data_IF_820173376655
#
_entry.id   IF_820173376655
#
_cell.length_a   1.000
_cell.length_b   1.000
_cell.length_c   1.000
_cell.angle_alpha   90.00
_cell.angle_beta   90.00
_cell.angle_gamma   90.00
#
_symmetry.space_group_name_H-M   'P 1'
#
loop_
_entity.id
_entity.type
_entity.pdbx_description
1 polymer ?
#
# COMPACT_ATOMS: atom_id res chain seq x y z
N UNK A 1 -47.67 -41.97 78.48
CA UNK A 1 -49.44 -43.18 78.40
C UNK A 1 -48.63 -43.88 77.29
N UNK A 2 -48.95 -44.58 77.12
CA UNK A 2 -48.59 -46.06 76.01
C UNK A 2 -49.84 -46.16 75.18
N UNK A 3 -49.24 -46.14 73.93
CA UNK A 3 -50.54 -46.26 72.29
C UNK A 3 -50.74 -47.54 72.94
N UNK A 4 -52.18 -47.54 72.03
CA UNK A 4 -53.20 -49.02 71.90
C UNK A 4 -52.24 -49.62 70.75
N UNK A 5 -51.66 -50.89 71.16
CA UNK A 5 -50.48 -51.25 69.99
C UNK A 5 -51.39 -52.12 68.99
N UNK A 6 -52.62 -53.05 68.78
CA UNK A 6 -53.35 -52.88 68.03
C UNK A 6 -53.76 -51.89 66.97
N UNK A 7 -53.94 -50.47 67.28
CA UNK A 7 -54.10 -49.74 66.07
C UNK A 7 -53.13 -48.82 65.79
N UNK A 8 -51.68 -49.09 67.08
CA UNK A 8 -50.36 -48.86 66.07
C UNK A 8 -49.90 -50.11 65.18
N UNK A 9 -50.00 -51.28 64.98
CA UNK A 9 -49.90 -52.13 64.39
C UNK A 9 -51.11 -52.05 63.16
N UNK A 10 -52.19 -51.45 62.97
CA UNK A 10 -53.02 -51.24 61.87
C UNK A 10 -52.66 -50.22 61.01
N UNK A 11 -52.24 -48.87 61.86
CA UNK A 11 -51.77 -47.90 60.73
C UNK A 11 -50.35 -48.76 60.61
N UNK A 12 -49.26 -48.98 61.19
CA UNK A 12 -48.15 -48.98 60.38
C UNK A 12 -48.28 -50.44 59.54
N UNK A 13 -49.37 -51.42 59.41
CA UNK A 13 -49.85 -52.01 58.33
C UNK A 13 -50.09 -51.27 57.18
N UNK A 14 -51.19 -50.04 57.24
CA UNK A 14 -51.73 -49.61 56.36
C UNK A 14 -50.40 -48.84 55.93
N UNK A 15 -49.71 -48.30 56.45
CA UNK A 15 -48.75 -47.60 56.15
C UNK A 15 -47.52 -48.13 54.91
N UNK A 16 -46.97 -49.22 55.42
CA UNK A 16 -46.42 -50.16 54.25
C UNK A 16 -47.33 -50.61 53.21
N UNK A 17 -48.59 -50.81 53.56
CA UNK A 17 -49.77 -51.15 52.47
C UNK A 17 -49.36 -49.85 50.97
N UNK A 18 -49.09 -48.63 51.10
CA UNK A 18 -48.81 -47.66 50.68
C UNK A 18 -48.05 -47.74 49.35
N UNK A 19 -46.52 -48.89 49.65
CA UNK A 19 -45.57 -49.07 48.99
C UNK A 19 -44.98 -47.23 48.44
N UNK A 20 -44.63 -46.62 49.65
CA UNK A 20 -43.82 -45.27 49.67
C UNK A 20 -42.39 -45.23 50.12
N UNK A 21 -42.60 -46.55 51.05
CA UNK A 21 -40.87 -46.60 51.29
C UNK A 21 -41.09 -48.24 50.65
N UNK A 22 -39.34 -48.01 50.28
CA UNK A 22 -39.09 -49.16 49.97
C UNK A 22 -39.01 -50.44 50.77
N UNK A 23 -38.81 -50.46 52.11
CA UNK A 23 -38.34 -51.08 53.50
C UNK A 23 -39.55 -51.39 54.42
N UNK A 24 -40.22 -52.42 54.82
CA UNK A 24 -41.33 -52.45 55.42
C UNK A 24 -40.76 -51.96 57.15
N UNK A 25 -41.97 -50.94 57.29
CA UNK A 25 -42.10 -50.53 58.79
C UNK A 25 -42.42 -51.24 59.75
N UNK A 26 -41.47 -51.58 60.79
CA UNK A 26 -41.82 -52.28 62.12
C UNK A 26 -42.14 -51.45 63.38
N UNK A 27 -41.75 -50.12 63.47
CA UNK A 27 -42.30 -48.93 64.89
C UNK A 27 -42.56 -47.91 63.88
N UNK A 28 -43.43 -46.96 65.13
CA UNK A 28 -43.78 -45.78 64.50
C UNK A 28 -42.58 -44.76 64.70
N UNK A 29 -41.45 -44.90 65.00
CA UNK A 29 -40.14 -44.18 65.42
C UNK A 29 -39.76 -43.51 64.10
N UNK A 30 -40.00 -45.15 63.19
CA UNK A 30 -38.98 -44.81 62.06
C UNK A 30 -40.21 -43.76 61.33
N UNK A 31 -41.11 -43.51 61.47
CA UNK A 31 -41.26 -42.01 61.03
C UNK A 31 -41.30 -40.62 61.00
N UNK A 32 -40.53 -40.57 62.03
CA UNK A 32 -39.85 -39.86 63.04
C UNK A 32 -38.99 -38.40 62.14
N UNK A 33 -38.47 -39.02 60.94
CA UNK A 33 -37.90 -38.39 59.59
C UNK A 33 -38.90 -37.86 58.87
N UNK A 34 -40.25 -37.99 58.90
CA UNK A 34 -41.68 -37.51 58.17
C UNK A 34 -41.21 -37.69 56.90
N UNK A 35 -40.53 -38.62 56.41
CA UNK A 35 -40.29 -38.39 54.44
C UNK A 35 -41.36 -39.60 53.90
N UNK A 36 -41.35 -40.45 54.55
CA UNK A 36 -42.51 -41.31 54.22
C UNK A 36 -44.01 -40.33 54.60
N UNK A 37 -44.42 -40.04 55.22
CA UNK A 37 -45.52 -38.97 55.53
C UNK A 37 -45.72 -37.87 54.22
N UNK A 38 -45.04 -37.30 53.90
CA UNK A 38 -44.49 -36.17 52.49
C UNK A 38 -44.69 -36.64 51.35
N UNK A 39 -44.11 -37.98 51.01
CA UNK A 39 -44.28 -38.94 49.83
C UNK A 39 -45.75 -39.96 49.99
N UNK A 40 -46.43 -40.00 51.10
CA UNK A 40 -47.78 -40.11 51.28
C UNK A 40 -48.83 -38.65 50.53
N UNK A 41 -48.32 -37.88 51.04
CA UNK A 41 -48.75 -36.79 50.73
C UNK A 41 -48.84 -36.61 49.05
N UNK A 42 -47.73 -36.14 48.70
CA UNK A 42 -47.86 -36.56 47.38
C UNK A 42 -48.61 -37.34 46.74
N UNK A 43 -48.76 -38.69 47.11
CA UNK A 43 -49.35 -39.38 46.40
C UNK A 43 -51.05 -39.30 46.66
N UNK A 44 -51.44 -38.63 47.79
CA UNK A 44 -52.83 -38.31 47.77
C UNK A 44 -52.70 -37.15 46.46
N UNK A 45 -52.25 -35.66 46.05
CA UNK A 45 -52.65 -34.43 45.83
C UNK A 45 -51.89 -34.76 44.65
N UNK A 46 -50.87 -35.36 43.87
CA UNK A 46 -49.72 -35.00 42.48
C UNK A 46 -48.90 -34.45 42.60
N UNK A 47 -48.83 -33.48 43.93
CA UNK A 47 -48.24 -31.83 43.43
C UNK A 47 -47.11 -32.01 43.50
N UNK A 48 -45.90 -31.46 42.65
CA UNK A 48 -44.43 -31.65 42.39
C UNK A 48 -44.03 -31.12 44.07
N UNK A 49 -44.60 -29.93 44.53
CA UNK A 49 -44.30 -29.43 45.66
C UNK A 49 -43.51 -30.37 46.75
N UNK A 50 -44.24 -31.57 46.95
CA UNK A 50 -43.78 -32.79 47.93
C UNK A 50 -42.12 -33.04 47.86
N UNK A 51 -41.98 -32.90 45.90
CA UNK A 51 -40.30 -33.69 45.91
C UNK A 51 -39.12 -32.92 46.47
N UNK A 52 -39.44 -31.57 46.57
CA UNK A 52 -38.57 -29.99 47.11
C UNK A 52 -38.75 -29.92 48.52
N UNK A 53 -39.63 -30.74 49.05
CA UNK A 53 -39.42 -30.53 50.38
C UNK A 53 -38.73 -31.65 51.17
N UNK A 54 -38.66 -32.46 50.54
CA UNK A 54 -37.83 -34.13 50.81
C UNK A 54 -36.37 -34.01 51.21
N UNK A 55 -35.53 -32.68 50.43
CA UNK A 55 -34.67 -32.84 50.87
C UNK A 55 -34.19 -31.36 51.88
N UNK A 56 -35.12 -30.97 52.36
CA UNK A 56 -35.05 -29.96 53.58
C UNK A 56 -35.20 -30.95 54.87
N UNK A 57 -34.73 -29.87 56.12
CA UNK A 57 -34.32 -30.09 57.27
C UNK A 57 -35.58 -30.41 58.13
N UNK A 58 -35.44 -31.25 59.14
CA UNK A 58 -36.33 -32.15 59.81
C UNK A 58 -37.76 -30.79 59.83
N UNK A 59 -37.19 -29.77 60.58
CA UNK A 59 -38.14 -28.47 60.94
C UNK A 59 -39.27 -28.30 59.62
N UNK A 60 -38.92 -27.69 58.42
CA UNK A 60 -39.48 -27.51 57.30
C UNK A 60 -40.28 -28.80 56.89
N UNK A 61 -39.47 -30.03 57.11
CA UNK A 61 -40.46 -31.34 56.72
C UNK A 61 -41.90 -31.46 57.95
N UNK A 62 -41.58 -30.79 58.80
CA UNK A 62 -42.80 -30.99 59.75
C UNK A 62 -43.54 -29.72 59.31
N UNK A 63 -43.31 -28.82 59.39
CA UNK A 63 -44.03 -27.55 58.83
C UNK A 63 -45.18 -27.70 57.74
N UNK A 64 -44.04 -28.35 56.53
CA UNK A 64 -44.97 -28.75 55.27
C UNK A 64 -46.40 -29.65 55.61
N UNK A 65 -45.88 -30.60 56.68
CA UNK A 65 -47.20 -31.79 57.04
C UNK A 65 -47.98 -30.75 58.07
N UNK A 66 -47.57 -29.67 58.62
CA UNK A 66 -48.37 -29.25 59.60
C UNK A 66 -49.81 -28.44 58.78
N UNK A 67 -48.96 -27.70 57.40
CA UNK A 67 -49.76 -26.60 57.00
C UNK A 67 -50.41 -27.35 55.62
N UNK A 68 -50.47 -28.86 55.57
CA UNK A 68 -51.02 -29.72 54.50
C UNK A 68 -52.07 -30.03 55.48
N UNK A 69 -51.70 -30.57 56.76
CA UNK A 69 -52.89 -31.13 57.23
C UNK A 69 -53.92 -29.98 57.49
N UNK A 70 -53.51 -28.59 57.65
CA UNK A 70 -54.20 -27.35 58.22
C UNK A 70 -54.93 -26.70 57.06
N UNK A 71 -54.76 -27.33 55.75
CA UNK A 71 -55.68 -26.86 54.87
C UNK A 71 -56.50 -27.83 54.97
N UNK A 72 -56.62 -29.17 55.04
CA UNK A 72 -57.48 -30.00 55.15
C UNK A 72 -58.34 -30.27 56.07
N UNK A 73 -58.19 -29.68 57.29
CA UNK A 73 -58.78 -29.73 58.39
C UNK A 73 -60.19 -28.28 57.92
N UNK A 74 -61.45 -28.13 58.15
CA UNK A 74 -62.36 -27.51 57.72
C UNK A 74 -62.70 -26.31 58.64
N UNK A 75 -62.36 -26.65 59.61
CA UNK A 75 -62.52 -25.86 60.63
C UNK A 75 -61.41 -24.87 61.48
N UNK A 76 -61.17 -23.69 60.82
CA UNK A 76 -60.09 -22.49 60.99
C UNK A 76 -60.30 -21.82 61.99
N UNK A 77 -61.18 -22.81 62.95
CA UNK A 77 -61.52 -21.77 64.25
C UNK A 77 -61.32 -22.23 65.33
N UNK A 78 -60.18 -23.78 65.34
CA UNK A 78 -59.83 -24.52 66.82
C UNK A 78 -58.18 -23.35 66.36
N UNK A 79 -57.97 -23.19 67.71
CA UNK A 79 -56.47 -21.85 67.77
C UNK A 79 -55.57 -23.32 67.94
N UNK A 80 -55.59 -24.05 68.37
CA UNK A 80 -54.59 -25.44 68.80
C UNK A 80 -54.59 -26.36 67.30
N UNK A 81 -53.51 -26.16 66.58
CA UNK A 81 -53.11 -27.48 65.88
C UNK A 81 -53.47 -28.78 66.48
N UNK A 82 -53.79 -29.33 65.49
CA UNK A 82 -54.05 -31.63 65.57
C UNK A 82 -52.94 -31.95 66.19
N UNK A 83 -52.11 -31.14 65.50
CA UNK A 83 -50.81 -31.76 65.70
C UNK A 83 -49.73 -31.26 66.07
N UNK A 84 -48.77 -31.29 67.58
CA UNK A 84 -47.78 -30.37 67.83
C UNK A 84 -46.70 -30.42 67.18
N UNK A 85 -46.08 -29.43 66.21
CA UNK A 85 -44.75 -29.40 65.51
C UNK A 85 -43.69 -29.76 66.33
N UNK A 86 -43.78 -29.22 68.09
CA UNK A 86 -42.46 -29.72 69.10
C UNK A 86 -42.54 -31.13 69.46
N UNK A 87 -43.93 -31.90 69.33
CA UNK A 87 -44.31 -33.17 70.11
C UNK A 87 -43.67 -33.89 68.49
N UNK A 88 -43.97 -33.40 67.73
CA UNK A 88 -43.36 -34.43 66.54
C UNK A 88 -41.99 -34.58 65.85
N UNK A 89 -41.21 -33.24 66.67
CA UNK A 89 -39.48 -32.93 66.92
C UNK A 89 -39.35 -33.59 67.51
N UNK A 90 -39.80 -34.08 69.00
CA UNK A 90 -39.70 -34.82 69.77
C UNK A 90 -39.44 -36.25 69.84
N UNK A 91 -40.25 -36.62 68.63
CA UNK A 91 -40.22 -37.71 67.83
C UNK A 91 -41.82 -38.89 68.76
N UNK A 92 -42.61 -38.05 69.33
CA UNK A 92 -43.60 -38.62 70.35
C UNK A 92 -45.06 -39.38 69.46
N UNK A 93 -44.34 -40.95 69.71
CA UNK A 93 -45.16 -41.98 69.24
C UNK A 93 -46.91 -41.31 68.88
N UNK A 94 -47.23 -40.94 69.62
CA UNK A 94 -48.45 -40.06 69.64
C UNK A 94 -48.68 -39.23 68.76
N UNK A 95 -47.92 -38.41 68.73
CA UNK A 95 -47.76 -37.17 67.43
C UNK A 95 -47.86 -38.25 66.17
N UNK A 96 -46.98 -39.00 65.88
CA UNK A 96 -46.70 -39.48 64.67
C UNK A 96 -47.73 -40.53 64.52
N UNK A 97 -48.91 -41.86 65.59
CA UNK A 97 -49.84 -42.12 65.12
C UNK A 97 -51.30 -40.93 65.06
N UNK A 98 -51.04 -39.90 65.51
CA UNK A 98 -52.16 -39.03 64.76
C UNK A 98 -51.82 -38.81 63.14
N UNK A 99 -50.53 -38.68 63.23
CA UNK A 99 -50.47 -37.46 61.55
C UNK A 99 -50.69 -39.07 60.52
N UNK A 100 -50.44 -40.27 60.86
CA UNK A 100 -50.69 -41.32 60.26
C UNK A 100 -52.27 -41.45 60.55
N UNK A 101 -52.58 -41.31 61.52
CA UNK A 101 -53.97 -41.14 61.30
C UNK A 101 -55.20 -40.54 60.35
N UNK A 102 -54.74 -39.66 60.46
CA UNK A 102 -55.03 -38.36 59.64
C UNK A 102 -54.39 -38.39 58.12
N UNK A 103 -53.87 -39.12 57.26
CA UNK A 103 -53.23 -39.23 56.46
C UNK A 103 -53.56 -40.47 55.82
N UNK A 104 -53.86 -41.42 56.60
CA UNK A 104 -55.12 -43.24 56.37
C UNK A 104 -56.20 -42.35 56.25
N UNK A 105 -57.32 -40.94 56.64
CA UNK A 105 -58.64 -40.42 56.45
C UNK A 105 -58.49 -39.69 54.93
N UNK A 106 -57.42 -39.04 54.67
CA UNK A 106 -57.37 -38.43 53.50
C UNK A 106 -56.99 -39.12 52.57
N UNK A 107 -56.00 -40.13 52.30
CA UNK A 107 -55.89 -41.20 51.51
C UNK A 107 -57.39 -41.90 50.89
N UNK A 108 -58.29 -42.42 52.16
CA UNK A 108 -59.46 -43.26 52.22
C UNK A 108 -60.09 -41.97 51.17
N UNK A 109 -60.48 -41.05 51.21
CA UNK A 109 -61.30 -40.09 50.95
C UNK A 109 -60.75 -39.39 49.53
N UNK A 110 -59.18 -39.69 48.74
CA UNK A 110 -59.05 -39.21 47.47
C UNK A 110 -59.66 -40.16 46.52
N UNK A 111 -59.83 -39.72 45.54
CA UNK A 111 -60.23 -40.48 44.26
C UNK A 111 -58.98 -41.30 43.58
N UNK A 112 -57.70 -40.57 43.89
CA UNK A 112 -56.57 -41.38 43.11
C UNK A 112 -56.14 -42.96 43.42
N UNK A 113 -56.57 -43.32 44.42
CA UNK A 113 -55.63 -44.28 45.33
C UNK A 113 -57.21 -44.90 45.83
N UNK A 114 -58.33 -45.71 45.41
CA UNK A 114 -59.05 -46.35 46.16
C UNK A 114 -57.99 -47.93 46.68
N UNK A 115 -57.33 -47.61 47.81
CA UNK A 115 -56.33 -48.89 48.34
C UNK A 115 -56.97 -49.95 48.49
N UNK A 116 -56.54 -51.46 47.84
CA UNK A 116 -57.18 -52.79 48.31
C UNK A 116 -57.06 -53.05 49.62
N UNK A 117 -58.17 -52.67 49.96
CA UNK A 117 -57.90 -53.14 51.58
C UNK A 117 -58.79 -54.37 52.23
N UNK A 118 -58.64 -55.37 51.20
CA UNK A 118 -58.63 -56.63 51.30
C UNK A 118 -57.61 -57.57 51.73
N UNK A 119 -55.82 -56.88 51.26
CA UNK A 119 -55.11 -56.98 51.45
C UNK A 119 -55.20 -57.44 52.48
N UNK A 120 -55.37 -56.56 53.60
CA UNK A 120 -55.15 -56.49 55.17
C UNK A 120 -55.52 -57.81 55.91
N UNK A 121 -55.72 -58.24 56.81
CA UNK A 121 -56.15 -59.41 57.74
C UNK A 121 -57.91 -58.49 58.51
N UNK A 122 -58.54 -59.81 58.75
CA UNK A 122 -59.37 -59.45 59.49
C UNK A 122 -59.27 -58.28 60.37
N UNK A 123 -58.62 -58.53 61.52
CA UNK A 123 -58.49 -57.88 62.45
C UNK A 123 -57.47 -56.50 62.04
N UNK A 124 -56.73 -56.43 61.35
CA UNK A 124 -56.41 -54.65 60.84
C UNK A 124 -57.78 -54.36 59.98
N UNK A 125 -58.56 -54.63 59.49
CA UNK A 125 -59.70 -53.92 59.03
C UNK A 125 -60.21 -53.51 59.78
N UNK A 126 -60.78 -54.43 60.95
CA UNK A 126 -61.67 -54.01 62.03
C UNK A 126 -61.22 -52.51 62.55
N UNK A 127 -59.81 -53.02 62.88
CA UNK A 127 -59.03 -51.52 63.92
C UNK A 127 -58.97 -50.20 62.88
N UNK A 128 -58.77 -50.33 61.76
CA UNK A 128 -58.20 -49.41 60.31
C UNK A 128 -60.07 -48.85 60.38
N UNK A 129 -61.02 -49.60 60.02
CA UNK A 129 -62.42 -49.37 60.02
C UNK A 129 -62.97 -48.62 61.49
N UNK A 130 -62.29 -48.84 62.53
CA UNK A 130 -62.54 -48.66 63.90
C UNK A 130 -62.22 -46.54 63.54
N UNK A 131 -60.84 -46.71 63.32
CA UNK A 131 -59.87 -45.40 63.35
C UNK A 131 -60.58 -44.44 61.84
N UNK A 132 -60.98 -44.82 60.56
CA UNK A 132 -61.83 -43.89 59.76
C UNK A 132 -63.46 -43.66 60.55
N UNK A 133 -64.20 -44.34 61.29
CA UNK A 133 -65.09 -44.42 61.54
C UNK A 133 -65.11 -43.13 62.71
N UNK A 134 -64.12 -43.57 63.37
CA UNK A 134 -63.53 -41.98 64.61
C UNK A 134 -63.59 -40.69 63.82
N UNK A 135 -62.70 -40.92 63.26
CA UNK A 135 -62.31 -39.46 62.16
C UNK A 135 -63.54 -38.99 61.66
N UNK A 136 -64.27 -39.90 60.88
CA UNK A 136 -65.77 -39.60 60.19
C UNK A 136 -66.86 -39.18 61.27
N UNK A 137 -66.67 -39.46 62.55
CA UNK A 137 -67.86 -39.55 63.49
C UNK A 137 -67.68 -38.29 64.20
N UNK A 138 -66.49 -37.62 64.27
CA UNK A 138 -66.25 -36.38 65.10
C UNK A 138 -65.14 -35.19 64.30
N UNK A 139 -65.57 -35.41 62.67
CA UNK A 139 -65.21 -34.42 61.95
C UNK A 139 -64.48 -33.03 62.57
N UNK A 140 -65.97 -32.60 63.29
CA UNK A 140 -65.85 -31.04 64.07
C UNK A 140 -65.20 -30.88 65.13
N UNK A 141 -64.82 -31.74 66.00
CA UNK A 141 -64.28 -31.71 67.34
C UNK A 141 -62.67 -32.52 67.70
N UNK A 142 -62.19 -32.87 66.49
CA UNK A 142 -61.22 -34.05 66.54
C UNK A 142 -60.11 -33.91 67.88
N UNK A 143 -59.95 -32.67 67.73
CA UNK A 143 -58.39 -32.39 68.81
C UNK A 143 -58.53 -33.17 70.36
N UNK A 144 -60.05 -33.10 70.59
CA UNK A 144 -60.11 -33.48 72.47
C UNK A 144 -60.13 -34.84 72.53
N UNK A 145 -60.95 -35.59 71.49
CA UNK A 145 -61.25 -36.80 71.46
C UNK A 145 -60.08 -37.62 70.61
N UNK A 146 -59.22 -37.46 70.02
CA UNK A 146 -58.07 -37.89 69.10
C UNK A 146 -57.39 -38.70 69.91
N UNK A 147 -56.66 -38.43 70.97
CA UNK A 147 -55.69 -38.39 72.23
C UNK A 147 -56.15 -40.04 72.96
N UNK A 148 -57.41 -39.59 73.57
CA UNK A 148 -58.18 -40.20 74.34
C UNK A 148 -58.38 -42.07 73.94
N UNK A 149 -58.79 -41.50 72.11
CA UNK A 149 -59.06 -43.11 71.48
C UNK A 149 -57.81 -43.27 71.27
N UNK A 150 -56.76 -42.54 70.67
CA UNK A 150 -55.55 -43.37 70.85
C UNK A 150 -54.78 -44.30 71.74
N UNK A 151 -55.37 -43.73 73.13
CA UNK A 151 -55.16 -44.94 73.89
C UNK A 151 -56.05 -45.69 74.98
N UNK A 152 -57.05 -45.56 74.46
CA UNK A 152 -58.30 -46.39 75.20
C UNK A 152 -58.49 -47.40 74.28
N UNK A 153 -58.58 -48.86 74.62
CA UNK A 153 -59.37 -50.10 74.19
C UNK A 153 -60.63 -50.11 74.28
N UNK A 154 -60.73 -50.49 72.82
CA UNK A 154 -62.15 -50.62 72.58
C UNK A 154 -63.14 -51.70 73.31
N UNK A 155 -63.67 -51.19 73.94
CA UNK A 155 -65.45 -52.02 74.61
C UNK A 155 -66.64 -51.75 73.30
N UNK A 156 -67.60 -52.66 73.37
CA UNK A 156 -68.53 -52.10 71.91
C UNK A 156 -69.70 -51.71 72.69
N UNK A 157 -69.87 -50.62 73.21
CA UNK A 157 -70.96 -49.85 73.63
C UNK A 157 -72.03 -49.59 72.69
N UNK A 158 -73.41 -50.89 72.87
CA UNK A 158 -74.31 -50.67 71.98
C UNK A 158 -75.23 -50.13 73.46
N UNK A 159 -75.77 -48.83 72.92
CA UNK A 159 -76.54 -47.89 73.82
C UNK A 159 -77.62 -47.37 73.42
N UNK A 160 -78.64 -47.84 72.69
CA UNK A 160 -80.07 -46.74 72.32
C UNK A 160 -80.57 -46.35 73.61
N UNK A 161 -81.71 -45.49 73.29
CA UNK A 161 -82.98 -45.18 74.24
C UNK A 161 -82.00 -43.73 75.01
N UNK A 162 -81.98 -42.46 74.37
CA UNK A 162 -83.50 -42.07 75.17
C UNK A 162 -83.37 -40.47 74.86
N UNK A 163 -84.59 -39.65 74.19
CA UNK A 163 -84.81 -38.34 74.42
C UNK A 163 -85.33 -38.19 75.43
N UNK A 164 -85.65 -36.74 75.84
CA UNK A 164 -85.75 -35.65 76.23
C UNK A 164 -86.70 -34.83 75.99
N UNK A 165 -87.50 -34.39 76.09
CA UNK A 165 -88.09 -33.35 75.71
C UNK A 165 -88.79 -32.13 76.79
N UNK A 166 -88.66 -30.99 76.05
CA UNK A 166 -89.74 -29.93 76.49
C UNK A 166 -90.43 -29.30 75.21
N UNK A 167 -91.63 -28.69 74.23
CA UNK A 167 -92.71 -27.88 74.87
C UNK A 167 -92.29 -26.49 74.84
N UNK A 168 -93.05 -25.81 74.23
CA UNK A 168 -94.63 -25.74 73.80
C UNK A 168 -93.85 -25.43 72.42
N UNK A 169 -95.66 -24.83 71.74
CA UNK A 169 -97.07 -24.50 71.76
C UNK A 169 -98.13 -25.75 71.19
N UNK A 170 -98.84 -25.03 69.88
CA UNK A 170 -99.78 -25.41 69.63
C UNK A 170 -100.19 -24.05 68.39
N UNK A 171 -101.47 -24.43 67.54
CA UNK A 171 -102.38 -25.85 67.35
C UNK A 171 -102.82 -26.55 65.93
N UNK A 172 -103.20 -27.83 65.82
CA UNK A 172 -104.32 -28.31 65.19
C UNK A 172 -103.93 -28.24 63.42
N UNK A 173 -104.32 -29.81 63.21
CA UNK A 173 -105.33 -29.98 62.60
C UNK A 173 -105.19 -31.73 61.93
N UNK A 174 -105.99 -32.69 62.67
CA UNK A 174 -106.23 -33.58 62.66
C UNK A 174 -105.52 -34.73 61.54
N UNK A 175 -104.92 -35.88 61.81
CA UNK A 175 -104.49 -36.80 61.13
C UNK A 175 -105.43 -38.03 61.07
N UNK A 176 -105.71 -38.48 59.93
CA UNK A 176 -106.39 -40.21 60.33
C UNK A 176 -105.22 -41.22 59.43
N UNK A 177 -104.68 -42.03 60.00
CA UNK A 177 -104.66 -43.43 59.58
C UNK A 177 -103.43 -43.46 59.03
N UNK A 178 -102.26 -44.25 60.49
CA UNK A 178 -100.82 -44.93 60.03
C UNK A 178 -101.08 -45.85 59.12
N UNK A 179 -100.56 -45.37 57.99
CA UNK A 179 -99.58 -46.62 56.80
C UNK A 179 -98.66 -47.34 57.95
N UNK A 180 -98.10 -48.71 58.15
CA UNK A 180 -97.51 -49.37 58.72
C UNK A 180 -96.44 -49.31 57.34
N UNK A 181 -95.50 -48.31 56.49
CA UNK A 181 -94.57 -48.73 56.02
C UNK A 181 -93.77 -49.89 56.08
N UNK A 182 -93.98 -50.97 56.39
CA UNK A 182 -92.86 -52.03 55.90
C UNK A 182 -91.74 -51.43 54.57
N UNK A 183 -90.71 -50.97 55.52
CA UNK A 183 -89.47 -50.96 54.34
C UNK A 183 -89.21 -52.13 53.79
N UNK A 184 -89.18 -52.26 52.56
CA UNK A 184 -88.60 -53.15 52.24
C UNK A 184 -87.11 -53.16 51.65
N UNK A 185 -86.14 -53.93 52.22
CA UNK A 185 -84.67 -53.85 52.15
C UNK A 185 -84.29 -53.06 50.86
N UNK A 186 -83.67 -52.61 51.06
CA UNK A 186 -83.68 -51.54 49.67
C UNK A 186 -82.17 -52.06 49.02
N UNK A 187 -82.88 -52.85 48.18
CA UNK A 187 -82.10 -53.78 47.21
C UNK A 187 -80.89 -53.03 46.49
N UNK A 188 -79.58 -52.63 46.50
CA UNK A 188 -78.48 -52.35 46.36
C UNK A 188 -78.44 -51.47 44.86
N UNK A 189 -79.33 -50.32 44.54
CA UNK A 189 -79.07 -50.06 42.93
C UNK A 189 -78.27 -49.68 42.57
N UNK A 190 -77.28 -49.79 42.58
CA UNK A 190 -75.38 -49.69 41.90
C UNK A 190 -75.39 -49.99 41.03
N UNK A 191 -75.53 -50.04 39.77
CA UNK A 191 -74.87 -50.77 38.36
C UNK A 191 -73.34 -50.92 38.55
N UNK A 192 -72.95 -52.01 38.80
CA UNK A 192 -71.79 -52.87 37.90
C UNK A 192 -72.59 -54.52 37.95
N UNK A 193 -71.85 -54.99 36.93
CA UNK A 193 -72.17 -56.69 36.85
C UNK A 193 -70.84 -57.07 37.34
N UNK A 194 -71.54 -57.77 38.95
CA UNK A 194 -70.93 -59.06 39.08
C UNK A 194 -72.20 -59.88 39.44
N UNK A 195 -71.36 -61.04 39.00
CA UNK A 195 -72.26 -62.63 38.68
C UNK A 195 -72.27 -63.02 40.42
N UNK A 196 -72.75 -63.73 40.34
CA UNK A 196 -73.13 -64.38 41.69
C UNK A 196 -72.88 -65.10 42.34
N UNK A 197 -71.98 -64.61 43.54
CA UNK A 197 -70.95 -65.79 44.00
C UNK A 197 -71.46 -65.82 45.39
N UNK A 198 -70.77 -66.65 46.11
CA UNK A 198 -71.67 -66.62 47.64
C UNK A 198 -70.93 -65.68 48.71
N UNK A 199 -71.84 -65.29 49.46
CA UNK A 199 -71.28 -64.52 50.52
C UNK A 199 -70.26 -64.08 51.61
N UNK A 200 -68.92 -63.72 50.60
CA UNK A 200 -67.36 -63.79 51.40
C UNK A 200 -68.42 -62.21 52.61
N UNK A 201 -67.64 -62.72 53.72
CA UNK A 201 -67.55 -62.11 55.05
C UNK A 201 -67.67 -60.59 54.49
N UNK A 202 -68.67 -59.57 54.96
CA UNK A 202 -68.36 -58.00 54.87
C UNK A 202 -66.78 -57.75 55.05
N UNK A 203 -66.18 -57.07 54.17
CA UNK A 203 -65.20 -56.54 54.61
C UNK A 203 -65.06 -54.74 55.76
N UNK A 204 -65.02 -55.36 57.24
CA UNK A 204 -65.57 -54.13 58.15
C UNK A 204 -64.69 -52.28 57.38
N UNK A 205 -63.92 -52.68 56.75
CA UNK A 205 -63.29 -51.38 55.55
C UNK A 205 -64.55 -51.11 54.40
N UNK A 206 -64.91 -52.10 53.86
CA UNK A 206 -66.16 -52.13 52.76
C UNK A 206 -67.28 -51.16 53.48
N UNK A 207 -68.17 -51.78 54.26
CA UNK A 207 -68.98 -51.25 55.01
C UNK A 207 -68.83 -49.65 56.02
N UNK A 208 -68.03 -49.20 56.19
CA UNK A 208 -67.90 -47.60 56.26
C UNK A 208 -67.65 -47.21 55.13
N UNK A 209 -66.88 -47.50 53.83
CA UNK A 209 -66.88 -46.97 52.52
C UNK A 209 -68.20 -46.43 51.83
N UNK A 210 -68.95 -47.99 52.04
CA UNK A 210 -70.30 -47.93 51.63
C UNK A 210 -71.34 -46.78 52.24
N UNK A 211 -71.07 -46.62 53.34
CA UNK A 211 -72.23 -45.87 54.25
C UNK A 211 -72.08 -44.27 53.77
N UNK A 212 -73.32 -44.51 53.42
CA UNK A 212 -73.84 -42.87 53.34
C UNK A 212 -73.22 -41.46 53.50
N UNK A 213 -72.68 -41.56 54.87
CA UNK A 213 -72.50 -40.31 55.29
C UNK A 213 -70.75 -40.74 54.64
N UNK A 214 -70.03 -41.70 54.42
CA UNK A 214 -68.44 -41.68 54.04
C UNK A 214 -68.63 -41.43 52.49
N UNK A 215 -69.79 -42.01 51.54
CA UNK A 215 -69.61 -41.48 50.30
C UNK A 215 -70.29 -39.85 50.20
N UNK A 216 -71.15 -39.23 50.67
CA UNK A 216 -71.10 -38.67 50.24
C UNK A 216 -69.80 -37.26 51.04
N UNK A 217 -69.45 -37.10 51.76
CA UNK A 217 -68.19 -36.72 52.10
C UNK A 217 -66.96 -36.92 50.90
N UNK A 218 -66.90 -38.12 50.81
CA UNK A 218 -65.70 -38.12 49.77
C UNK A 218 -66.37 -37.47 48.50
N UNK A 219 -67.59 -37.67 47.50
CA UNK A 219 -68.36 -36.72 46.68
C UNK A 219 -67.67 -34.93 47.08
N UNK A 220 -68.19 -34.74 48.04
CA UNK A 220 -68.02 -33.29 48.19
C UNK A 220 -66.71 -32.53 48.31
N UNK A 221 -65.95 -33.85 48.62
CA UNK A 221 -64.36 -33.30 48.89
C UNK A 221 -63.94 -33.42 47.11
N UNK A 222 -64.02 -34.42 46.61
CA UNK A 222 -64.04 -34.29 44.92
C UNK A 222 -64.26 -33.28 44.45
N UNK A 223 -65.66 -33.06 44.53
CA UNK A 223 -66.62 -31.91 43.63
C UNK A 223 -65.74 -30.26 44.43
N UNK A 224 -65.59 -30.33 45.27
CA UNK A 224 -64.64 -28.83 45.57
C UNK A 224 -62.98 -28.97 44.87
N UNK A 225 -62.17 -29.99 45.00
CA UNK A 225 -61.27 -29.99 44.22
C UNK A 225 -61.28 -29.85 42.50
N UNK A 226 -62.58 -30.86 42.22
CA UNK A 226 -62.76 -29.76 40.35
C UNK A 226 -63.14 -28.52 40.28
N UNK A 227 -63.36 -28.14 41.32
CA UNK A 227 -64.31 -26.24 41.15
C UNK A 227 -63.03 -25.73 41.10
N UNK A 228 -61.69 -25.90 42.19
CA UNK A 228 -60.63 -25.14 42.08
C UNK A 228 -60.01 -25.43 41.00
N UNK A 229 -59.68 -26.45 40.67
CA UNK A 229 -59.21 -26.68 39.30
C UNK A 229 -59.79 -26.51 38.07
N UNK A 230 -60.85 -26.19 37.56
CA UNK A 230 -62.24 -25.81 37.29
C UNK A 230 -61.84 -24.10 36.92
N UNK A 231 -61.15 -23.56 38.21
CA UNK A 231 -61.33 -22.50 38.49
C UNK A 231 -59.84 -21.85 37.72
N UNK A 232 -58.92 -22.63 37.92
CA UNK A 232 -57.66 -22.32 37.66
C UNK A 232 -57.31 -22.47 36.24
N UNK A 233 -57.82 -23.84 35.24
CA UNK A 233 -58.66 -23.72 34.00
C UNK A 233 -58.84 -22.52 33.33
N UNK A 234 -60.21 -21.95 33.93
CA UNK A 234 -60.99 -20.87 33.66
C UNK A 234 -60.16 -19.37 33.29
N UNK A 235 -58.79 -18.96 34.53
CA UNK A 235 -58.16 -17.75 34.31
C UNK A 235 -56.97 -18.40 33.07
N UNK A 236 -56.50 -19.83 32.67
CA UNK A 236 -55.45 -20.21 31.90
C UNK A 236 -56.01 -19.73 30.62
N UNK A 237 -57.41 -20.43 30.37
CA UNK A 237 -57.72 -19.94 29.32
C UNK A 237 -58.15 -18.50 29.34
N UNK A 238 -58.83 -17.62 30.00
CA UNK A 238 -58.98 -16.26 29.65
C UNK A 238 -57.59 -15.80 29.68
N UNK A 239 -56.79 -16.04 29.68
CA UNK A 239 -55.05 -15.39 29.88
C UNK A 239 -54.16 -15.75 28.24
N UNK A 240 -54.59 -17.09 27.76
CA UNK A 240 -54.02 -17.60 26.64
C UNK A 240 -55.58 -17.25 25.25
N UNK A 241 -56.50 -16.99 25.41
CA UNK A 241 -57.55 -15.97 24.66
C UNK A 241 -57.15 -14.49 24.85
N UNK A 242 -56.73 -13.64 25.28
CA UNK A 242 -55.98 -12.27 25.56
C UNK A 242 -54.60 -12.87 24.73
N UNK A 243 -54.02 -13.55 25.10
CA UNK A 243 -53.06 -13.53 24.13
C UNK A 243 -52.83 -13.97 22.69
N UNK A 244 -54.06 -14.66 22.14
CA UNK A 244 -54.31 -14.61 20.95
C UNK A 244 -54.96 -13.73 20.34
N UNK A 245 -55.62 -13.10 21.30
CA UNK A 245 -56.18 -11.60 20.63
C UNK A 245 -54.99 -10.59 20.32
N UNK A 246 -53.45 -10.55 21.09
CA UNK A 246 -52.80 -9.59 20.61
C UNK A 246 -52.17 -10.33 20.06
N UNK A 247 -51.85 -11.47 19.68
CA UNK A 247 -51.38 -11.48 18.50
C UNK A 247 -52.00 -11.63 17.02
N UNK A 248 -53.18 -12.00 17.21
CA UNK A 248 -54.32 -11.81 15.91
C UNK A 248 -54.50 -9.85 15.36
N UNK A 249 -54.20 -8.92 16.63
CA UNK A 249 -53.85 -7.69 16.64
C UNK A 249 -52.30 -7.19 15.50
N UNK A 250 -51.52 -8.03 16.01
CA UNK A 250 -50.34 -7.91 15.50
C UNK A 250 -50.06 -8.86 14.22
N UNK A 251 -50.75 -9.91 13.80
CA UNK A 251 -51.23 -10.27 12.49
C UNK A 251 -51.77 -9.51 11.68
N UNK A 252 -52.99 -8.83 12.28
CA UNK A 252 -53.83 -7.74 11.36
C UNK A 252 -52.96 -6.19 11.36
N UNK A 253 -52.40 -5.80 12.38
CA UNK A 253 -50.86 -4.45 11.95
C UNK A 253 -50.09 -5.13 10.63
N UNK A 254 -49.28 -6.71 10.49
CA UNK A 254 -48.31 -6.68 9.78
C UNK A 254 -49.15 -6.93 8.61
N UNK A 255 -50.63 -8.07 8.55
CA UNK A 255 -51.35 -7.58 7.03
C UNK A 255 -51.64 -6.63 6.31
N UNK A 256 -51.93 -5.23 7.34
CA UNK A 256 -52.22 -3.80 7.10
C UNK A 256 -50.66 -3.38 6.84
N UNK A 257 -49.55 -3.77 6.87
CA UNK A 257 -48.28 -3.34 6.46
C UNK A 257 -48.01 -4.02 4.97
N UNK A 258 -48.66 -5.13 4.76
CA UNK A 258 -48.35 -5.99 3.50
C UNK A 258 -49.41 -5.32 2.34
N UNK A 259 -50.33 -5.38 2.84
CA UNK A 259 -51.59 -4.68 2.29
C UNK A 259 -51.31 -3.05 1.64
N UNK A 260 -50.13 -2.32 2.71
CA UNK A 260 -49.67 -1.12 2.37
C UNK A 260 -48.73 -1.32 1.15
N UNK A 261 -47.67 -2.29 1.64
CA UNK A 261 -46.30 -2.38 1.05
C UNK A 261 -46.91 -3.29 -0.58
N UNK A 262 -47.85 -4.09 -0.67
CA UNK A 262 -48.58 -4.20 -1.88
C UNK A 262 -49.10 -3.46 -2.93
N UNK A 263 -49.96 -2.28 -2.31
CA UNK A 263 -50.76 -1.56 -2.99
C UNK A 263 -49.92 -0.74 -3.09
N UNK A 264 -48.29 -0.51 -2.25
CA UNK A 264 -47.43 0.42 -2.94
C UNK A 264 -46.96 -0.42 -4.24
N UNK A 265 -46.52 -1.62 -3.92
CA UNK A 265 -45.88 -2.06 -5.18
C UNK A 265 -46.68 -2.07 -6.42
N UNK A 266 -48.19 -2.46 -6.25
CA UNK A 266 -49.41 -2.06 -7.02
C UNK A 266 -49.39 -0.89 -7.72
N UNK A 267 -49.02 0.02 -7.02
CA UNK A 267 -48.48 1.38 -7.86
C UNK A 267 -47.57 1.34 -8.45
N UNK A 268 -46.38 1.01 -8.44
CA UNK A 268 -45.46 0.96 -8.70
C UNK A 268 -45.51 0.30 -9.95
N UNK A 269 -46.33 -1.05 -10.00
CA UNK A 269 -46.78 -1.86 -10.95
C UNK A 269 -48.09 -1.30 -11.78
N UNK A 270 -48.79 -0.07 -11.51
CA UNK A 270 -49.68 0.82 -12.63
C UNK A 270 -49.31 1.89 -12.86
N UNK A 271 -47.98 2.59 -11.92
CA UNK A 271 -46.69 2.92 -12.65
C UNK A 271 -45.38 2.13 -13.39
N UNK A 272 -46.25 1.19 -14.34
CA UNK A 272 -45.78 0.53 -15.18
C UNK A 272 -44.34 1.07 -16.23
N UNK A 273 -44.39 2.37 -15.84
CA UNK A 273 -43.03 3.23 -16.36
C UNK A 273 -42.21 3.01 -14.95
N UNK A 274 -42.39 3.15 -13.96
CA UNK A 274 -41.29 3.27 -12.72
C UNK A 274 -40.22 1.64 -13.15
N UNK A 275 -41.12 0.55 -13.10
CA UNK A 275 -40.19 -0.59 -13.39
C UNK A 275 -39.40 -0.46 -14.64
N UNK A 276 -39.91 -0.22 -15.84
CA UNK A 276 -39.52 -0.22 -17.18
C UNK A 276 -38.47 0.85 -17.27
N UNK A 277 -38.47 2.28 -16.95
CA UNK A 277 -37.66 3.73 -16.29
C UNK A 277 -36.63 3.21 -15.47
N UNK A 278 -36.72 2.51 -14.67
CA UNK A 278 -35.25 1.27 -13.64
C UNK A 278 -35.17 0.71 -14.62
N UNK A 279 -35.25 -0.43 -15.17
CA UNK A 279 -34.89 -1.02 -16.45
C UNK A 279 -34.34 -0.81 -17.50
N UNK A 280 -34.83 0.37 -17.80
CA UNK A 280 -34.17 1.56 -19.30
C UNK A 280 -32.98 2.19 -18.25
N UNK A 281 -33.17 2.79 -16.74
CA UNK A 281 -32.17 3.01 -15.86
C UNK A 281 -30.57 2.27 -15.58
N UNK A 282 -31.29 1.22 -15.60
CA UNK A 282 -30.13 -0.17 -15.57
C UNK A 282 -29.36 -0.38 -16.67
N UNK A 283 -30.18 -0.63 -18.02
CA UNK A 283 -29.32 -0.77 -19.03
C UNK A 283 -28.81 0.85 -19.87
N UNK A 284 -29.71 1.77 -19.42
CA UNK A 284 -28.50 3.19 -19.59
C UNK A 284 -26.92 3.29 -18.58
N UNK A 285 -27.27 2.71 -17.63
CA UNK A 285 -26.12 2.83 -16.45
C UNK A 285 -25.35 1.59 -16.84
N UNK A 286 -25.26 0.32 -17.42
CA UNK A 286 -25.16 -0.42 -17.75
C UNK A 286 -23.71 -0.27 -19.39
N UNK A 287 -24.69 0.84 -20.28
CA UNK A 287 -23.88 1.38 -21.33
C UNK A 287 -23.21 2.65 -20.93
N UNK A 288 -23.48 3.54 -19.82
CA UNK A 288 -22.89 4.56 -19.59
C UNK A 288 -21.15 3.88 -18.59
N UNK A 289 -21.52 2.61 -17.99
CA UNK A 289 -20.23 1.78 -17.58
C UNK A 289 -19.62 0.84 -18.66
N UNK A 290 -20.26 0.47 -20.12
CA UNK A 290 -19.20 -0.24 -21.24
C UNK A 290 -18.57 1.08 -21.30
N UNK A 291 -19.66 2.25 -21.72
CA UNK A 291 -18.78 3.94 -22.49
C UNK A 291 -17.73 3.92 -21.53
N UNK A 292 -17.47 4.01 -20.48
CA UNK A 292 -16.93 4.24 -19.30
C UNK A 292 -15.60 3.55 -19.37
N UNK A 293 -15.80 1.85 -19.60
CA UNK A 293 -14.81 1.15 -19.67
C UNK A 293 -13.87 1.18 -21.28
N UNK A 294 -14.80 1.88 -22.20
CA UNK A 294 -13.53 2.06 -23.27
C UNK A 294 -13.63 3.37 -23.26
N UNK A 295 -13.87 4.25 -22.85
CA UNK A 295 -13.02 5.63 -22.81
C UNK A 295 -11.73 5.75 -21.43
N UNK A 296 -12.06 4.72 -20.78
CA UNK A 296 -10.61 4.36 -20.16
C UNK A 296 -9.34 3.64 -20.95
N UNK A 297 -10.46 2.66 -21.44
CA UNK A 297 -9.42 2.02 -22.47
C UNK A 297 -8.53 2.76 -23.43
N UNK A 298 -9.60 3.65 -23.64
CA UNK A 298 -8.97 4.89 -25.05
C UNK A 298 -8.03 5.68 -24.32
N UNK A 299 -8.21 6.57 -23.03
CA UNK A 299 -7.08 7.23 -22.19
C UNK A 299 -6.52 6.21 -21.70
N UNK A 300 -5.84 4.59 -21.83
CA UNK A 300 -4.86 3.99 -21.59
C UNK A 300 -4.34 3.83 -22.40
N UNK A 301 -4.85 3.65 -23.84
CA UNK A 301 -4.18 3.44 -25.31
C UNK A 301 -3.41 5.19 -25.83
N UNK A 302 -4.28 5.91 -25.40
CA UNK A 302 -3.63 7.48 -25.42
C UNK A 302 -2.07 7.53 -24.65
N UNK A 303 -2.82 7.18 -23.60
CA UNK A 303 -1.75 7.37 -22.66
C UNK A 303 -0.13 6.26 -22.98
N UNK A 304 -0.33 5.02 -24.04
CA UNK A 304 0.96 4.79 -24.23
C UNK A 304 1.21 5.40 -25.65
N UNK A 305 0.44 5.65 -26.53
CA UNK A 305 0.80 6.86 -27.76
C UNK A 305 1.27 7.79 -27.74
N UNK A 306 1.19 8.92 -26.24
CA UNK A 306 2.07 9.76 -25.39
C UNK A 306 3.25 9.47 -25.27
N UNK A 307 3.18 8.53 -24.60
CA UNK A 307 4.93 7.79 -24.33
C UNK A 307 5.47 7.56 -25.42
N UNK A 308 4.90 7.00 -26.63
CA UNK A 308 5.63 6.58 -28.04
C UNK A 308 6.06 7.83 -28.48
N UNK A 309 5.00 9.05 -29.03
CA UNK A 309 5.44 9.78 -29.36
C UNK A 309 6.16 10.79 -28.34
N UNK A 310 6.14 10.99 -27.12
CA UNK A 310 7.78 11.70 -26.48
C UNK A 310 8.72 11.11 -26.37
N UNK A 311 9.14 9.51 -26.63
CA UNK A 311 10.24 8.88 -27.67
C UNK A 311 10.45 9.56 -28.63
N UNK A 312 9.77 9.55 -29.47
CA UNK A 312 10.11 10.27 -31.06
C UNK A 312 10.44 11.75 -30.90
N UNK A 313 9.81 12.47 -30.17
CA UNK A 313 10.10 13.91 -29.82
C UNK A 313 11.53 13.79 -29.25
N UNK A 314 11.97 12.98 -28.23
CA UNK A 314 13.49 12.88 -27.44
C UNK A 314 14.68 12.46 -28.97
N UNK A 315 14.01 11.53 -29.43
CA UNK A 315 14.99 10.72 -30.89
C UNK A 315 14.63 12.01 -32.21
N UNK A 316 13.88 12.66 -32.44
CA UNK A 316 14.31 14.31 -32.98
C UNK A 316 14.72 15.02 -32.47
N UNK A 317 15.15 15.43 -31.21
CA UNK A 317 15.87 16.29 -30.73
C UNK A 317 17.38 16.17 -30.41
N UNK A 318 17.54 14.47 -30.32
CA UNK A 318 18.81 14.28 -30.82
C UNK A 318 19.37 14.52 -31.70
N UNK A 319 18.46 13.55 -33.33
CA UNK A 319 18.90 14.34 -34.33
C UNK A 319 19.09 15.84 -34.35
N UNK A 320 18.12 16.38 -34.39
CA UNK A 320 18.31 17.79 -34.36
C UNK A 320 19.36 18.38 -34.32
N UNK A 321 19.83 17.92 -32.49
CA UNK A 321 21.22 18.73 -31.84
C UNK A 321 22.22 18.01 -32.88
N UNK A 322 22.47 16.50 -33.09
CA UNK A 322 23.56 16.05 -34.08
C UNK A 322 23.63 16.68 -35.35
N UNK A 323 22.43 17.41 -35.91
CA UNK A 323 22.27 18.09 -37.37
C UNK A 323 22.77 19.63 -36.98
N UNK A 324 22.56 20.41 -35.81
CA UNK A 324 22.88 21.58 -35.15
C UNK A 324 24.53 21.73 -35.14
N UNK A 325 24.65 20.32 -34.67
CA UNK A 325 26.26 20.28 -34.33
C UNK A 325 27.26 20.13 -35.61
N UNK A 326 26.69 19.34 -36.73
CA UNK A 326 27.66 19.45 -38.29
C UNK A 326 27.18 20.64 -38.72
N UNK A 327 26.31 21.14 -38.73
CA UNK A 327 26.36 23.01 -39.17
C UNK A 327 26.94 23.93 -38.27
N UNK A 328 27.19 23.85 -37.26
CA UNK A 328 28.27 24.77 -36.68
C UNK A 328 29.71 24.16 -37.00
N UNK A 329 29.83 22.68 -37.28
CA UNK A 329 31.13 22.38 -37.51
C UNK A 329 31.51 22.95 -39.11
N UNK A 330 30.64 22.64 -40.33
CA UNK A 330 30.38 23.24 -41.38
C UNK A 330 30.74 24.59 -41.82
N UNK A 331 29.92 25.71 -40.62
CA UNK A 331 30.26 27.21 -40.01
C UNK A 331 31.56 27.64 -40.26
N UNK A 332 32.19 26.83 -39.06
CA UNK A 332 33.46 26.99 -38.43
C UNK A 332 34.57 27.12 -39.47
N UNK A 333 34.72 25.60 -40.38
CA UNK A 333 35.04 24.94 -41.97
C UNK A 333 35.03 26.12 -42.76
N UNK A 334 33.76 26.58 -42.96
CA UNK A 334 33.63 27.86 -44.03
C UNK A 334 34.56 29.02 -43.27
N UNK A 335 34.56 29.58 -42.66
CA UNK A 335 35.18 30.74 -41.84
C UNK A 335 36.53 30.12 -42.24
N UNK A 336 37.07 29.52 -41.63
CA UNK A 336 38.29 29.13 -41.92
C UNK A 336 39.13 29.35 -43.56
N UNK A 337 38.08 28.56 -44.30
CA UNK A 337 38.55 28.33 -45.94
C UNK A 337 38.56 29.81 -46.46
N UNK A 338 37.69 30.80 -45.59
CA UNK A 338 37.45 32.13 -45.83
C UNK A 338 38.59 32.56 -45.90
N UNK A 339 39.38 32.50 -44.66
CA UNK A 339 40.22 33.23 -43.54
C UNK A 339 41.52 33.04 -44.83
N UNK A 340 41.53 31.31 -44.89
CA UNK A 340 43.10 31.14 -46.23
C UNK A 340 42.85 31.55 -47.20
N UNK A 341 41.22 31.99 -48.12
CA UNK A 341 41.44 32.39 -49.22
C UNK A 341 41.61 34.17 -49.01
N UNK A 342 41.13 34.85 -48.40
CA UNK A 342 42.11 35.65 -47.76
C UNK A 342 43.44 36.46 -47.92
N UNK A 343 44.30 35.31 -46.82
CA UNK A 343 45.57 35.03 -46.63
C UNK A 343 46.29 35.21 -48.54
N UNK A 344 46.01 33.88 -48.77
CA UNK A 344 46.39 33.38 -50.43
C UNK A 344 45.83 34.77 -51.09
N UNK A 345 44.99 35.47 -51.08
CA UNK A 345 44.50 36.68 -51.72
C UNK A 345 45.60 37.83 -51.72
N UNK A 346 45.75 37.80 -50.38
CA UNK A 346 46.75 39.55 -49.90
C UNK A 346 47.79 39.09 -50.43
N UNK A 347 48.80 37.48 -50.12
CA UNK A 347 49.87 37.03 -50.64
C UNK A 347 50.02 37.26 -51.95
N UNK A 348 49.14 37.01 -53.07
CA UNK A 348 49.25 37.35 -54.75
C UNK A 348 49.39 38.49 -54.97
N UNK A 349 48.41 39.66 -54.40
CA UNK A 349 48.59 40.79 -54.19
C UNK A 349 49.60 41.96 -53.88
N UNK A 350 50.30 41.26 -53.06
CA UNK A 350 51.93 41.17 -52.41
C UNK A 350 52.67 41.53 -53.32
N UNK A 351 52.60 39.79 -53.87
CA UNK A 351 53.58 39.11 -54.80
C UNK A 351 53.86 39.68 -56.20
N UNK A 352 52.30 40.18 -57.00
CA UNK A 352 51.92 40.71 -57.94
C UNK A 352 52.17 42.49 -57.81
N UNK A 353 51.75 43.15 -56.68
CA UNK A 353 52.90 44.57 -56.74
C UNK A 353 54.45 44.19 -57.18
N UNK A 354 54.92 43.40 -56.40
CA UNK A 354 56.18 43.52 -56.12
C UNK A 354 56.94 42.91 -57.79
N UNK A 355 56.36 42.22 -58.50
CA UNK A 355 56.75 41.62 -59.67
C UNK A 355 56.09 42.70 -60.66
N UNK A 356 55.67 43.94 -60.66
CA UNK A 356 55.30 45.34 -61.22
C UNK A 356 56.51 46.18 -61.10
N UNK A 357 56.90 46.56 -59.71
CA UNK A 357 57.82 47.08 -59.27
C UNK A 357 59.22 46.77 -59.84
N UNK A 358 59.32 45.28 -59.89
CA UNK A 358 60.22 44.52 -60.36
C UNK A 358 60.43 45.11 -61.95
N UNK A 359 59.71 44.82 -62.45
CA UNK A 359 59.03 44.71 -63.87
C UNK A 359 59.53 46.55 -64.57
N UNK A 360 59.08 47.70 -63.49
CA UNK A 360 59.29 48.92 -63.63
C UNK A 360 60.51 49.71 -63.57
N UNK A 361 61.36 48.43 -62.52
CA UNK A 361 62.62 48.76 -62.60
C UNK A 361 63.45 48.51 -63.42
N UNK A 362 63.35 47.14 -64.01
CA UNK A 362 64.07 46.49 -65.10
C UNK A 362 63.75 47.54 -66.49
N UNK A 363 62.37 48.04 -66.48
CA UNK A 363 62.09 48.81 -67.85
C UNK A 363 63.26 50.53 -67.65
N UNK A 364 63.32 51.03 -66.65
CA UNK A 364 63.65 52.22 -66.65
C UNK A 364 65.65 51.31 -66.31
N UNK A 365 65.63 50.68 -66.09
CA UNK A 365 67.11 50.26 -66.40
C UNK A 365 67.30 49.82 -67.56
N UNK A 366 67.18 49.13 -68.53
CA UNK A 366 66.60 48.92 -69.85
C UNK A 366 66.72 50.21 -70.33
N UNK A 367 65.59 51.45 -70.39
CA UNK A 367 65.73 52.55 -70.98
C UNK A 367 67.17 53.19 -70.71
N UNK A 368 67.63 53.37 -69.62
CA UNK A 368 68.79 53.95 -69.46
C UNK A 368 69.62 53.23 -70.28
N UNK A 369 70.05 52.03 -70.17
CA UNK A 369 70.57 51.39 -70.83
C UNK A 369 70.69 51.46 -72.35
N UNK A 370 69.59 51.92 -73.12
CA UNK A 370 69.54 52.40 -74.22
C UNK A 370 69.82 53.66 -74.72
N UNK A 371 70.09 54.53 -73.30
CA UNK A 371 69.90 55.61 -73.40
C UNK A 371 72.03 55.98 -73.32
N UNK A 372 72.05 55.30 -72.99
CA UNK A 372 73.85 55.57 -72.77
C UNK A 372 74.43 54.77 -73.82
N UNK A 373 73.81 53.40 -74.40
CA UNK A 373 74.15 53.33 -75.51
C UNK A 373 74.35 53.91 -77.15
N UNK A 374 73.07 54.95 -76.89
CA UNK A 374 72.65 56.11 -77.90
C UNK A 374 73.60 56.97 -77.89
N UNK A 375 74.17 57.77 -76.93
CA UNK A 375 74.94 58.75 -76.65
C UNK A 375 76.04 57.89 -77.31
N UNK A 376 76.50 56.40 -76.75
CA UNK A 376 77.82 55.79 -77.05
C UNK A 376 78.09 55.99 -78.32
N UNK A 377 77.11 55.62 -79.64
CA UNK A 377 76.61 55.51 -81.01
C UNK A 377 77.12 57.07 -81.30
N UNK A 378 76.87 57.76 -80.83
CA UNK A 378 76.76 59.30 -81.02
C UNK A 378 78.09 59.70 -80.84
N UNK A 379 78.75 58.75 -79.80
CA UNK A 379 80.38 59.55 -79.73
C UNK A 379 81.30 58.58 -80.91
N UNK A 380 80.61 57.56 -81.40
CA UNK A 380 81.28 56.27 -82.02
C UNK A 380 81.34 57.65 -83.59
N UNK A 381 80.16 57.85 -84.00
CA UNK A 381 80.26 58.73 -84.95
C UNK A 381 80.70 59.49 -85.54
N UNK A 382 81.06 60.21 -84.08
CA UNK A 382 81.77 61.85 -84.25
C UNK A 382 82.97 61.28 -84.30
N UNK A 383 83.89 60.41 -83.69
CA UNK A 383 85.21 59.42 -83.70
C UNK A 383 85.27 58.97 -85.12
N UNK A 384 84.53 58.65 -85.74
CA UNK A 384 84.41 58.10 -87.50
C UNK A 384 84.62 59.51 -87.99
N UNK A 385 84.19 59.95 -87.89
CA UNK A 385 84.03 61.10 -88.58
C UNK A 385 85.06 62.35 -88.61
N UNK A 386 85.60 62.43 -87.47
CA UNK A 386 87.26 62.74 -87.09
C UNK A 386 88.19 61.56 -87.70
N UNK A 387 88.10 60.42 -87.89
CA UNK A 387 88.95 59.40 -88.39
C UNK A 387 88.97 59.83 -89.78
N UNK A 388 87.82 59.86 -90.66
CA UNK A 388 88.16 60.21 -91.84
C UNK A 388 88.52 61.69 -92.60
N UNK A 389 88.27 62.67 -91.31
CA UNK A 389 88.90 64.36 -91.18
C UNK A 389 90.23 63.86 -91.31
N UNK A 390 90.81 62.91 -90.41
CA UNK A 390 92.33 63.03 -90.42
C UNK A 390 92.77 62.04 -91.58
N UNK A 391 92.02 61.33 -92.12
CA UNK A 391 92.42 60.84 -93.20
C UNK A 391 92.30 61.44 -94.70
N UNK A 392 91.68 62.27 -95.10
CA UNK A 392 91.62 63.19 -95.61
C UNK A 392 92.68 64.28 -95.30
N UNK A 393 93.22 64.59 -94.28
CA UNK A 393 94.53 65.28 -94.32
C UNK A 393 95.45 65.22 -94.43
N UNK A 394 95.13 63.38 -94.30
CA UNK A 394 96.50 62.76 -94.55
C UNK A 394 96.35 62.41 -96.09
N UNK A 395 95.58 61.97 -97.00
CA UNK A 395 95.73 62.08 -98.17
C UNK A 395 96.31 63.65 -98.74
N UNK A 396 95.48 64.67 -98.21
CA UNK A 396 95.86 65.94 -99.12
C UNK A 396 97.28 66.34 -98.47
N UNK A 397 98.38 65.79 -97.71
CA UNK A 397 99.70 65.83 -97.63
C UNK A 397 100.39 64.72 -98.13
N UNK A 398 99.96 63.35 -98.72
CA UNK A 398 100.58 63.05 -99.80
C UNK A 398 100.14 63.59 -100.78
N UNK A 399 99.23 64.45 -100.94
CA UNK A 399 98.87 65.02 -102.77
C UNK A 399 99.70 65.76 -102.92
N UNK A 400 100.34 66.67 -102.08
CA UNK A 400 100.69 68.08 -101.73
C UNK A 400 102.50 67.63 -101.95
N UNK A 401 102.66 66.49 -101.43
CA UNK A 401 104.42 66.36 -101.96
C UNK A 401 104.77 65.58 -102.90
N UNK A 402 103.15 65.14 -103.95
CA UNK A 402 103.76 64.88 -105.13
C UNK A 402 103.99 65.84 -106.24
N UNK A 403 103.79 67.19 -105.88
CA UNK A 403 103.54 68.18 -106.36
C UNK A 403 105.02 69.15 -106.36
N UNK A 404 105.88 69.30 -105.73
CA UNK A 404 106.66 69.83 -105.38
C UNK A 404 108.33 69.71 -106.31
N UNK A 405 108.18 68.42 -107.15
CA UNK A 405 109.47 67.67 -108.22
C UNK A 405 109.79 68.74 -108.78
N UNK A 406 109.56 69.61 -109.36
CA UNK A 406 109.49 70.23 -111.08
C UNK A 406 111.06 71.67 -110.68
N UNK A 407 111.21 72.00 -109.51
CA UNK A 407 111.85 73.53 -110.03
C UNK A 407 113.24 73.59 -109.04
N UNK A 408 114.25 73.06 -108.58
CA UNK A 408 115.28 72.66 -107.89
C UNK A 408 116.91 72.85 -109.01
N UNK A 409 116.08 72.72 -110.17
CA UNK A 409 117.33 72.78 -111.29
C UNK A 409 118.20 73.70 -111.51
N UNK A 410 118.05 75.05 -110.63
CA UNK A 410 118.57 76.50 -110.71
C UNK A 410 120.01 76.58 -109.86
N UNK A 411 119.60 75.92 -108.61
CA UNK A 411 120.68 75.65 -107.55
C UNK A 411 121.86 74.59 -107.92
N UNK A 412 121.48 73.72 -108.28
CA UNK A 412 122.38 72.22 -108.86
C UNK A 412 123.37 73.27 -109.90
N UNK A 413 122.62 73.80 -110.85
CA UNK A 413 124.02 74.84 -111.45
C UNK A 413 125.12 76.12 -111.14
N UNK A 414 124.72 76.37 -109.91
CA UNK A 414 125.06 76.99 -109.30
C UNK A 414 125.90 76.29 -108.34
N UNK A 415 126.27 75.10 -107.84
CA UNK A 415 127.01 74.38 -106.91
C UNK A 415 128.16 73.92 -107.74
N UNK A 416 127.42 73.57 -109.42
CA UNK A 416 128.64 72.85 -110.54
C UNK A 416 129.65 74.31 -110.38
N UNK A 417 128.96 75.47 -110.70
CA UNK A 417 130.02 76.68 -111.17
C UNK A 417 130.59 76.71 -109.93
N UNK A 418 130.22 77.06 -108.54
CA UNK A 418 131.09 77.16 -107.85
C UNK A 418 132.08 75.94 -107.31
N UNK A 419 132.17 74.74 -107.89
CA UNK A 419 132.93 73.60 -107.61
C UNK A 419 134.03 74.11 -108.49
N UNK A 420 133.94 74.76 -109.91
CA UNK A 420 134.45 74.64 -110.95
C UNK A 420 135.50 75.94 -110.63
N UNK A 421 134.75 77.21 -109.78
CA UNK A 421 135.95 78.24 -109.69
C UNK A 421 136.93 77.87 -108.24
N UNK A 422 136.61 77.30 -107.28
CA UNK A 422 137.45 76.40 -106.50
C UNK A 422 138.44 75.51 -107.54
N UNK A 423 138.28 74.97 -107.59
CA UNK A 423 139.44 74.21 -108.69
C UNK A 423 139.92 74.84 -109.26
N UNK A 424 139.90 76.15 -109.98
CA UNK A 424 140.40 77.23 -110.57
C UNK A 424 141.62 77.99 -109.82
N UNK A 425 141.15 78.53 -108.72
CA UNK A 425 142.04 78.42 -108.17
C UNK A 425 143.13 78.23 -107.55
N UNK A 426 142.80 76.64 -106.71
CA UNK A 426 143.75 75.94 -106.32
C UNK A 426 144.77 75.41 -107.48
N UNK A 427 144.10 75.75 -109.06
CA UNK A 427 145.52 75.54 -109.54
C UNK A 427 146.34 76.97 -109.33
N UNK A 428 145.81 77.70 -109.80
CA UNK A 428 146.58 79.14 -109.38
C UNK A 428 147.33 79.60 -108.52
N UNK A 429 146.90 78.68 -107.05
CA UNK A 429 147.77 78.57 -106.19
C UNK A 429 148.88 77.69 -106.27
N UNK A 430 149.20 76.67 -106.71
CA UNK A 430 150.26 75.85 -106.88
C UNK A 430 151.43 76.41 -108.46
N UNK A 431 150.67 77.52 -108.96
CA UNK A 431 151.91 77.55 -110.13
C UNK A 431 152.42 78.99 -109.32
N UNK A 432 151.78 79.85 -108.11
CA UNK A 432 152.50 81.16 -107.53
C UNK A 432 153.75 79.98 -106.53
N UNK A 433 153.49 79.12 -106.03
CA UNK A 433 154.14 78.09 -105.06
C UNK A 433 155.39 77.89 -105.96
N UNK A 434 155.40 77.45 -107.06
CA UNK A 434 156.60 76.98 -108.50
C UNK A 434 157.36 78.47 -108.43
N UNK A 435 156.82 79.62 -108.91
CA UNK A 435 157.17 81.09 -109.19
C UNK A 435 157.78 81.27 -107.91
N UNK A 436 157.34 81.29 -106.81
CA UNK A 436 158.38 81.58 -105.37
C UNK A 436 159.50 80.25 -104.65
N UNK A 437 159.33 79.22 -104.92
CA UNK A 437 160.42 78.49 -105.32
C UNK A 437 161.62 79.00 -106.09
N UNK A 438 161.30 79.06 -107.64
CA UNK A 438 162.08 79.71 -108.38
C UNK A 438 163.07 81.13 -107.99
N UNK A 439 162.31 81.87 -107.36
CA UNK A 439 163.26 83.33 -106.69
C UNK A 439 163.85 83.11 -105.42
N UNK A 440 163.54 82.10 -104.60
CA UNK A 440 164.34 81.45 -103.36
C UNK A 440 165.46 81.22 -104.15
N UNK A 441 165.56 79.97 -105.15
CA UNK A 441 166.69 80.11 -105.64
C UNK A 441 167.66 80.54 -106.79
N UNK A 442 166.75 81.63 -106.52
CA UNK A 442 167.89 82.76 -107.26
C UNK A 442 168.44 83.40 -106.59
N UNK A 443 167.80 84.21 -105.53
CA UNK A 443 168.21 84.79 -104.31
C UNK A 443 169.43 84.11 -103.61
N UNK A 444 169.36 82.85 -103.33
CA UNK A 444 170.74 82.23 -102.49
C UNK A 444 171.80 81.97 -103.90
N UNK A 445 171.80 81.80 -104.71
CA UNK A 445 172.65 82.23 -106.01
C UNK A 445 173.37 83.24 -105.89
N UNK A 446 173.05 84.32 -106.03
CA UNK A 446 173.39 85.67 -105.63
C UNK A 446 173.82 85.72 -104.15
N UNK A 447 173.50 85.19 -102.99
CA UNK A 447 174.33 85.32 -101.99
C UNK A 447 175.26 84.69 -101.88
N UNK A 448 175.69 83.59 -102.57
CA UNK A 448 176.70 82.47 -102.82
C UNK A 448 177.88 83.61 -103.19
N UNK A 449 177.75 84.25 -104.82
CA UNK A 449 178.04 84.95 -105.62
C UNK A 449 178.75 86.21 -104.71
N UNK A 450 177.87 87.23 -103.90
CA UNK A 450 178.53 88.04 -103.38
C UNK A 450 179.65 87.68 -102.50
N UNK A 451 179.35 86.74 -101.42
CA UNK A 451 180.04 86.73 -100.31
C UNK A 451 181.15 85.79 -100.69
N UNK A 452 181.56 85.16 -102.17
CA UNK A 452 182.92 85.06 -102.99
C UNK A 452 183.65 85.86 -103.03
N UNK A 453 183.46 87.18 -103.81
CA UNK A 453 183.53 88.46 -104.05
C UNK A 453 184.20 88.98 -102.83
N UNK A 454 183.44 89.00 -102.00
CA UNK A 454 183.39 89.98 -100.48
C UNK A 454 184.88 89.34 -100.16
N UNK A 455 185.28 87.71 -100.02
CA UNK A 455 186.22 87.41 -99.55
C UNK A 455 187.80 87.30 -100.72
N UNK A 456 187.55 87.46 -101.66
CA UNK A 456 188.77 87.89 -102.71
C UNK A 456 189.17 89.27 -102.45
N UNK A 457 188.49 90.17 -101.93
CA UNK A 457 188.80 91.54 -101.19
C UNK A 457 189.00 91.92 -99.73
N UNK A 458 188.96 91.00 -99.37
CA UNK A 458 189.77 91.07 -97.50
C UNK A 458 190.79 90.24 -98.15
N UNK A 459 190.86 89.25 -98.97
CA UNK A 459 192.35 88.74 -98.73
C UNK A 459 193.44 89.38 -99.45
N UNK A 460 193.38 90.33 -100.57
CA UNK A 460 194.41 90.93 -100.90
C UNK A 460 194.60 92.71 -100.30
N UNK A 461 193.61 92.56 -99.16
CA UNK A 461 193.80 93.86 -98.42
C UNK A 461 194.88 93.52 -96.86
N UNK A 462 195.21 92.17 -96.58
CA UNK A 462 195.99 91.85 -95.69
C UNK A 462 197.07 91.78 -96.20
N UNK A 463 197.57 91.08 -97.45
CA UNK A 463 199.00 90.99 -97.87
C UNK A 463 199.49 92.13 -98.33
N UNK A 464 198.84 93.44 -98.34
CA UNK A 464 199.39 94.31 -99.10
C UNK A 464 199.85 95.21 -97.26
N UNK A 465 199.12 94.86 -96.53
CA UNK A 465 199.17 95.92 -94.83
C UNK A 465 200.79 94.97 -93.82
N UNK A 466 200.94 93.80 -94.57
CA UNK A 466 201.77 92.75 -93.92
C UNK A 466 203.20 93.38 -94.38
N UNK A 467 203.22 93.77 -95.20
CA UNK A 467 204.26 94.33 -95.82
C UNK A 467 205.15 95.72 -95.78
N UNK A 468 204.37 96.48 -94.84
CA UNK A 468 204.17 97.98 -94.20
C UNK A 468 205.05 98.01 -92.67
N UNK A 469 204.88 97.05 -91.75
CA UNK A 469 205.32 96.89 -90.48
C UNK A 469 206.58 95.95 -89.75
N UNK A 470 207.53 95.84 -90.92
CA UNK A 470 208.58 95.50 -90.23
C UNK A 470 210.14 96.32 -90.68
N UNK A 471 210.03 97.37 -90.46
CA UNK A 471 210.96 98.16 -90.71
C UNK A 471 211.03 99.58 -89.84
N UNK A 472 211.62 98.78 -88.41
CA UNK A 472 212.25 99.57 -87.07
C UNK A 472 212.21 98.74 -86.27
N UNK A 473 213.49 97.61 -86.02
CA UNK A 473 214.03 97.33 -85.06
C UNK A 473 215.11 96.45 -85.12
#
# INVERSE_FOLDING_TARGET
>A
MSLHSTKVAALLAWVNSTKVCPDPLSDLSQLQDCSVFIRIIHQIHGNKEGESVLEQPLPERISFIHGFLQKLCRHKLAAESLVSAQKLLDGEELALAKVAMLLLYHTSMSSKNPGDWNEFDYKTQVELASILKFVLDNEECLNENLEAFLQRKAEPSLSGVSSSSFEEHSPLFSLPHKREVRFLELQRIASFPSTSMPSTPSSPMGDIMQTPQFQLRRLKEQLAFERENREELEVEVAESQKLVMDKDAQITRMQQQMDRLIKLSEKQAEDQLEPKEMEELREKNESLVARLHEAFRQCQDLKTEKAQMGRKINQLSEENGDLSFKLREIASNMVQMQRALNELSEEHNSAMAQSQEKQQQLEKELHAALQDKKCSEEKIEILQGKTSMLEDQLAKLEECSTQEKGEVMGDILKLEELKQEVSSLTAKGVRLEEEKQQLDSLVTSLQNSLSESHRAREKLKRDLEARAAEGQA
#
